data_IF_106716972212
#
_entry.id   IF_106716972212
#
_cell.length_a   1.000
_cell.length_b   1.000
_cell.length_c   1.000
_cell.angle_alpha   90.00
_cell.angle_beta   90.00
_cell.angle_gamma   90.00
#
_symmetry.space_group_name_H-M   'P 1'
#
loop_
_entity.id
_entity.type
_entity.pdbx_description
1 polymer ?
#
# COMPACT_ATOMS: atom_id res chain seq x y z
N UNK A 1 -9.55 -1.17 -3.34
CA UNK A 1 -10.83 -2.06 -3.43
C UNK A 1 -10.77 -3.12 -4.40
N UNK A 2 -10.18 -4.46 -3.72
CA UNK A 2 -10.73 -6.07 -4.73
C UNK A 2 -12.14 -6.63 -4.52
N UNK A 3 -12.95 -6.36 -5.39
CA UNK A 3 -14.13 -6.67 -5.78
C UNK A 3 -14.22 -8.45 -6.73
N UNK A 4 -14.84 -9.51 -5.88
CA UNK A 4 -15.18 -10.41 -6.29
C UNK A 4 -16.90 -10.35 -6.75
N UNK A 5 -17.08 -11.01 -7.89
CA UNK A 5 -18.59 -11.38 -8.49
C UNK A 5 -18.56 -13.00 -8.15
N UNK A 6 -20.12 -13.27 -7.88
CA UNK A 6 -20.78 -14.02 -7.21
C UNK A 6 -20.65 -15.24 -8.53
N UNK A 7 -19.80 -15.20 -9.22
CA UNK A 7 -19.62 -16.10 -10.67
C UNK A 7 -18.39 -15.99 -11.22
N UNK A 8 -17.19 -15.36 -10.37
CA UNK A 8 -15.91 -15.43 -10.59
C UNK A 8 -15.59 -15.89 -8.83
N UNK A 9 -16.22 -16.39 -7.57
CA UNK A 9 -15.92 -16.87 -6.88
C UNK A 9 -14.92 -18.40 -7.29
N UNK A 10 -15.55 -18.89 -8.25
CA UNK A 10 -14.88 -20.20 -8.65
C UNK A 10 -13.54 -20.28 -9.54
N UNK A 11 -13.83 -19.12 -10.40
CA UNK A 11 -12.43 -18.83 -11.34
C UNK A 11 -11.42 -18.65 -10.51
N UNK A 12 -11.54 -17.34 -9.65
CA UNK A 12 -10.59 -16.58 -9.31
C UNK A 12 -10.36 -16.81 -7.80
N UNK A 13 -10.55 -18.47 -7.25
CA UNK A 13 -10.72 -18.67 -6.11
C UNK A 13 -9.17 -18.58 -5.22
N UNK A 14 -7.87 -18.76 -6.54
CA UNK A 14 -6.42 -18.71 -5.95
C UNK A 14 -6.12 -17.36 -5.75
N UNK A 15 -6.81 -16.63 -6.23
CA UNK A 15 -6.32 -14.91 -5.97
C UNK A 15 -6.91 -14.59 -4.90
N UNK A 16 -8.29 -15.14 -4.78
CA UNK A 16 -9.50 -14.88 -3.52
C UNK A 16 -8.21 -15.40 -2.18
N UNK A 17 -7.88 -16.92 -2.09
CA UNK A 17 -6.96 -17.20 -1.48
C UNK A 17 -5.79 -16.26 -1.09
N UNK A 18 -4.90 -15.73 -2.10
CA UNK A 18 -3.60 -15.37 -2.26
C UNK A 18 -3.96 -13.73 -1.30
N UNK A 19 -5.12 -12.87 -1.69
CA UNK A 19 -5.69 -11.89 -0.91
C UNK A 19 -5.83 -11.91 0.49
N UNK A 20 -6.74 -13.24 0.86
CA UNK A 20 -6.77 -13.66 2.32
C UNK A 20 -5.60 -13.68 3.11
N UNK A 21 -4.79 -14.10 2.39
CA UNK A 21 -3.63 -14.74 3.33
C UNK A 21 -2.89 -13.34 3.37
N UNK A 22 -2.94 -12.68 2.61
CA UNK A 22 -2.03 -11.30 2.66
C UNK A 22 -2.71 -10.04 3.60
N UNK A 23 -3.55 -10.22 4.34
CA UNK A 23 -4.41 -10.07 5.44
C UNK A 23 -5.49 -8.45 4.56
N UNK A 24 -5.80 -8.81 3.28
CA UNK A 24 -6.88 -8.32 2.53
C UNK A 24 -7.99 -8.75 2.88
N UNK A 25 -9.13 -7.56 2.59
CA UNK A 25 -10.52 -7.83 2.30
C UNK A 25 -11.35 -7.75 1.55
N UNK A 26 -12.03 -8.63 1.01
CA UNK A 26 -12.25 -8.44 -0.17
C UNK A 26 -14.09 -8.44 -0.26
N UNK A 27 -14.77 -7.22 -0.95
CA UNK A 27 -15.93 -7.29 -1.51
C UNK A 27 -16.99 -8.55 -2.11
N UNK A 28 -17.81 -8.99 -1.77
CA UNK A 28 -18.31 -10.05 -2.73
C UNK A 28 -19.90 -9.10 -3.41
N UNK A 29 -19.65 -9.24 -4.65
CA UNK A 29 -20.66 -8.30 -5.38
C UNK A 29 -21.95 -9.75 -6.29
N UNK A 30 -22.82 -9.13 -6.31
CA UNK A 30 -24.18 -10.10 -6.88
C UNK A 30 -25.06 -9.05 -7.89
N UNK A 31 -25.11 -9.20 -8.57
CA UNK A 31 -25.92 -7.74 -9.64
C UNK A 31 -25.85 -6.58 -9.07
N UNK A 32 -24.83 -6.29 -9.18
CA UNK A 32 -24.06 -4.93 -8.68
C UNK A 32 -24.71 -4.19 -7.59
N UNK A 33 -24.55 -5.11 -6.36
CA UNK A 33 -24.78 -5.08 -4.95
C UNK A 33 -23.60 -6.18 -4.41
N UNK A 34 -23.36 -5.26 -3.38
CA UNK A 34 -22.38 -5.42 -1.83
C UNK A 34 -23.70 -6.64 -1.07
N UNK A 35 -23.05 -7.80 -1.31
CA UNK A 35 -23.22 -8.76 -0.65
C UNK A 35 -22.84 -9.23 0.89
N UNK A 36 -21.88 -8.83 0.69
CA UNK A 36 -20.69 -9.15 1.94
C UNK A 36 -19.75 -8.81 1.42
N UNK A 37 -18.88 -9.34 2.59
CA UNK A 37 -16.97 -9.19 2.57
C UNK A 37 -16.83 -9.87 3.58
N UNK A 38 -15.97 -10.70 2.80
CA UNK A 38 -14.84 -11.83 2.90
C UNK A 38 -13.81 -11.17 3.65
N UNK A 39 -13.80 -11.74 4.84
CA UNK A 39 -12.28 -10.79 5.58
C UNK A 39 -11.54 -12.23 6.20
N UNK A 40 -10.01 -12.37 6.59
CA UNK A 40 -9.73 -13.31 7.23
C UNK A 40 -9.70 -13.41 8.72
N UNK A 41 -9.65 -14.63 9.25
CA UNK A 41 -9.87 -14.91 10.70
C UNK A 41 -8.97 -14.25 11.64
N UNK A 42 -7.56 -14.43 10.80
CA UNK A 42 -6.56 -13.84 11.56
C UNK A 42 -5.67 -13.03 10.77
N UNK A 43 -6.23 -11.69 11.24
CA UNK A 43 -5.04 -10.49 10.92
C UNK A 43 -4.08 -10.15 11.75
N UNK A 44 -2.75 -11.15 11.65
CA UNK A 44 -1.39 -10.62 11.67
C UNK A 44 -1.04 -9.55 11.13
N UNK A 45 -1.43 -8.38 11.31
CA UNK A 45 -0.88 -7.31 10.99
C UNK A 45 0.87 -7.38 11.46
N UNK A 46 1.47 -7.01 10.31
CA UNK A 46 2.82 -7.08 10.32
C UNK A 46 3.66 -6.09 10.94
N UNK A 47 3.66 -6.88 12.74
CA UNK A 47 3.90 -5.92 13.96
C UNK A 47 5.72 -5.61 13.57
N UNK A 48 5.81 -4.40 13.72
CA UNK A 48 7.43 -4.11 13.59
C UNK A 48 8.09 -4.65 14.79
N UNK A 49 8.58 -5.61 14.69
CA UNK A 49 9.51 -6.53 15.09
C UNK A 49 10.97 -5.77 15.61
N UNK A 50 11.50 -6.36 16.58
CA UNK A 50 12.69 -5.16 17.00
C UNK A 50 13.59 -5.42 15.76
N UNK A 51 13.52 -6.89 15.38
CA UNK A 51 14.27 -6.68 14.29
C UNK A 51 14.62 -5.95 12.91
N UNK A 52 13.16 -6.08 12.88
CA UNK A 52 12.63 -4.89 11.55
C UNK A 52 13.36 -3.60 11.77
N UNK A 53 13.03 -3.09 12.72
CA UNK A 53 13.82 -1.74 13.07
C UNK A 53 14.98 -1.58 12.89
N UNK A 54 15.55 -2.39 13.79
CA UNK A 54 17.04 -2.60 13.86
C UNK A 54 17.79 -3.06 12.04
N UNK A 55 17.08 -3.46 11.32
CA UNK A 55 17.52 -3.60 9.81
C UNK A 55 17.39 -2.66 9.16
N UNK A 56 16.28 -1.64 9.39
CA UNK A 56 15.72 -0.49 9.09
C UNK A 56 17.04 0.44 9.21
N UNK A 57 17.34 0.54 10.84
CA UNK A 57 18.14 1.72 11.27
C UNK A 57 20.05 1.08 10.32
N UNK A 58 19.86 -0.28 10.35
CA UNK A 58 21.22 -0.61 9.92
C UNK A 58 21.34 -0.21 8.21
N UNK A 59 19.97 0.14 7.39
CA UNK A 59 20.15 0.67 6.21
C UNK A 59 19.81 1.80 6.01
N UNK A 60 19.74 2.46 6.92
CA UNK A 60 19.50 4.23 7.24
C UNK A 60 20.78 4.55 7.62
N UNK A 61 21.60 3.92 7.92
CA UNK A 61 23.07 4.26 8.40
C UNK A 61 23.79 4.38 6.80
N UNK A 62 23.74 2.44 6.46
CA UNK A 62 24.28 2.72 5.30
C UNK A 62 23.92 3.53 4.25
N UNK A 63 22.92 4.23 4.05
CA UNK A 63 22.19 5.00 2.88
C UNK A 63 23.28 6.45 3.01
N UNK A 64 23.56 6.51 4.28
CA UNK A 64 24.12 7.67 4.40
C UNK A 64 23.50 9.08 3.78
N UNK A 65 22.25 9.14 4.04
CA UNK A 65 21.29 10.02 3.63
C UNK A 65 21.72 11.61 4.62
N UNK A 66 21.95 13.09 3.36
CA UNK A 66 22.16 14.33 3.75
C UNK A 66 21.07 14.09 5.26
N UNK A 67 21.11 14.81 6.51
CA UNK A 67 19.60 15.27 6.95
C UNK A 67 19.33 16.30 6.56
N UNK A 68 18.31 16.76 5.84
CA UNK A 68 17.25 17.56 5.11
C UNK A 68 16.60 18.60 6.16
N UNK A 69 17.13 19.73 6.14
CA UNK A 69 16.08 20.61 7.32
C UNK A 69 14.86 20.77 6.43
N UNK A 70 13.88 20.60 7.50
CA UNK A 70 12.01 21.46 7.13
C UNK A 70 12.25 22.43 5.40
N UNK A 71 12.91 23.41 5.73
CA UNK A 71 13.29 24.58 4.90
C UNK A 71 13.70 23.64 3.56
N UNK A 72 14.74 22.59 3.60
CA UNK A 72 15.35 22.15 2.06
C UNK A 72 14.53 21.31 1.67
N UNK A 73 13.37 20.88 2.43
CA UNK A 73 12.44 19.40 2.06
C UNK A 73 11.27 20.62 1.05
N UNK A 74 11.52 21.76 1.90
CA UNK A 74 9.69 22.22 1.37
C UNK A 74 10.80 22.97 -0.26
N UNK A 75 11.93 23.34 0.00
CA UNK A 75 12.09 23.92 -1.66
C UNK A 75 12.27 22.96 -2.69
N UNK A 76 12.76 21.41 -1.68
CA UNK A 76 12.99 20.04 -2.86
C UNK A 76 12.17 19.74 -3.74
N UNK A 77 10.92 19.91 -2.28
CA UNK A 77 9.22 19.45 -3.06
C UNK A 77 8.69 20.42 -3.52
N UNK A 78 8.42 21.57 -3.64
CA UNK A 78 8.45 23.29 -4.53
C UNK A 78 9.13 22.81 -5.82
N UNK A 79 10.29 22.39 -6.08
CA UNK A 79 11.12 22.40 -7.32
C UNK A 79 10.23 21.43 -7.68
N UNK A 80 10.38 20.07 -7.38
CA UNK A 80 9.47 18.61 -7.61
C UNK A 80 8.25 18.91 -8.30
N UNK A 81 7.50 19.80 -7.53
CA UNK A 81 5.84 19.68 -8.38
C UNK A 81 6.31 21.05 -9.64
N UNK A 82 6.73 22.02 -9.96
CA UNK A 82 6.69 22.65 -10.87
C UNK A 82 7.33 21.82 -11.79
N UNK A 83 8.76 21.09 -11.64
CA UNK A 83 8.79 20.23 -12.43
C UNK A 83 7.77 19.31 -13.35
N UNK A 84 7.60 18.90 -12.31
CA UNK A 84 6.47 17.96 -12.91
C UNK A 84 5.08 18.04 -13.72
N UNK A 85 4.67 19.34 -12.83
CA UNK A 85 3.35 19.65 -13.01
C UNK A 85 3.44 21.49 -13.96
N UNK A 86 4.49 21.91 -13.82
CA UNK A 86 4.36 23.54 -14.75
C UNK A 86 4.95 23.43 -16.03
N UNK A 87 4.99 22.24 -16.54
CA UNK A 87 5.68 22.28 -17.81
C UNK A 87 3.61 22.52 -18.43
N UNK A 88 3.75 23.71 -18.80
CA UNK A 88 2.45 24.13 -19.40
C UNK A 88 1.55 25.12 -19.09
N UNK A 89 2.12 25.92 -17.83
CA UNK A 89 1.79 27.16 -17.26
C UNK A 89 2.53 28.37 -17.89
N UNK A 90 3.09 28.30 -19.21
CA UNK A 90 3.67 29.39 -19.44
C UNK A 90 3.00 29.39 -20.92
#
# INVERSE_FOLDING_TARGET
MNLITTTELRTRTSELIEALLSGESIDLIHRSKVLGEIKPKKYQAKTFTKETIERLALLTKKMNLPKLTDKQIEVRYRKHLMEKYGKGLS
#
